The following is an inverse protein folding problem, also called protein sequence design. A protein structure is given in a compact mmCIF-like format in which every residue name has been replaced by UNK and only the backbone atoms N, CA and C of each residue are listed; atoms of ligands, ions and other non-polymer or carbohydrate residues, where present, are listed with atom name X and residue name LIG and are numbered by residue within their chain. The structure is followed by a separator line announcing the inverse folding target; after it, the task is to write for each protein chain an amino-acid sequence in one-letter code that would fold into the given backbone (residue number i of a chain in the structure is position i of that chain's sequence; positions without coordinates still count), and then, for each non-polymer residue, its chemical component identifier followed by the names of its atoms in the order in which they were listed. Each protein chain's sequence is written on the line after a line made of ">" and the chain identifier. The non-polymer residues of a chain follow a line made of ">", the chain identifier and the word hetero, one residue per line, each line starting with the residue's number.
data_IF_787236499583
#
_entry.id   IF_787236499583
#
_cell.length_a   1.000
_cell.length_b   1.000
_cell.length_c   1.000
_cell.angle_alpha   90.00
_cell.angle_beta   90.00
_cell.angle_gamma   90.00
#
_symmetry.space_group_name_H-M   'P 1'
#
loop_
_entity.id
_entity.type
_entity.pdbx_description
1 polymer ?
#
# COMPACT_ATOMS: atom_id res chain seq x y z
N UNK A 1 -2.01 4.04 -18.08
CA UNK A 1 -3.00 2.73 -17.68
C UNK A 1 -3.91 2.60 -18.89
N UNK A 2 -4.21 1.11 -18.75
CA UNK A 2 -4.51 0.46 -19.89
C UNK A 2 -6.34 1.11 -19.99
N UNK A 3 -6.67 0.82 -21.61
CA UNK A 3 -7.81 1.50 -21.98
C UNK A 3 -9.18 0.69 -21.61
N UNK A 4 -9.55 0.93 -19.93
CA UNK A 4 -10.86 0.41 -19.57
C UNK A 4 -11.90 1.34 -19.79
N UNK A 5 -12.62 1.25 -20.54
CA UNK A 5 -13.94 2.05 -20.40
C UNK A 5 -14.06 2.73 -18.89
N UNK A 6 -14.49 3.68 -19.76
CA UNK A 6 -14.49 5.14 -18.18
C UNK A 6 -16.40 5.01 -18.05
N UNK A 7 -16.59 3.92 -16.66
CA UNK A 7 -17.79 3.71 -16.39
C UNK A 7 -18.89 4.89 -15.64
N UNK A 8 -19.82 5.92 -16.54
CA UNK A 8 -19.91 6.76 -16.02
C UNK A 8 -20.84 6.55 -14.54
N UNK A 9 -20.62 6.20 -13.87
CA UNK A 9 -21.05 6.14 -12.29
C UNK A 9 -21.22 7.36 -11.30
N UNK A 10 -22.18 8.04 -11.15
CA UNK A 10 -22.20 9.38 -10.52
C UNK A 10 -21.38 8.77 -8.64
N UNK A 11 -21.77 7.84 -8.21
CA UNK A 11 -21.24 7.39 -7.25
C UNK A 11 -19.94 6.82 -6.93
N UNK A 12 -18.91 6.92 -8.13
CA UNK A 12 -17.71 7.19 -8.39
C UNK A 12 -17.20 8.55 -8.05
N UNK A 13 -16.69 9.20 -7.32
CA UNK A 13 -16.42 10.55 -6.83
C UNK A 13 -14.74 10.25 -7.09
N UNK A 14 -14.03 9.30 -6.92
CA UNK A 14 -12.58 9.40 -7.70
C UNK A 14 -12.92 8.32 -8.36
N UNK A 15 -12.00 8.11 -9.77
CA UNK A 15 -12.03 6.38 -10.36
C UNK A 15 -10.53 7.06 -11.31
N UNK A 16 -10.69 6.40 -12.59
CA UNK A 16 -9.54 6.06 -13.22
C UNK A 16 -8.55 7.72 -13.89
N UNK A 17 -9.64 8.28 -13.93
CA UNK A 17 -10.02 9.47 -14.54
C UNK A 17 -8.48 10.74 -14.63
N UNK A 18 -8.10 10.87 -12.74
CA UNK A 18 -7.47 11.59 -12.09
C UNK A 18 -5.91 10.79 -11.60
N UNK A 19 -5.84 9.65 -11.84
CA UNK A 19 -4.84 8.84 -11.47
C UNK A 19 -4.18 9.12 -10.04
N UNK A 20 -5.88 9.25 -9.18
CA UNK A 20 -5.36 9.35 -7.78
C UNK A 20 -4.80 8.11 -7.03
N UNK A 21 -4.59 8.31 -6.06
CA UNK A 21 -3.74 6.96 -5.20
C UNK A 21 -4.88 5.70 -4.42
N UNK A 22 -5.97 6.49 -4.71
CA UNK A 22 -6.91 5.58 -4.54
C UNK A 22 -8.49 5.75 -5.35
N UNK A 23 -9.41 4.36 -5.44
CA UNK A 23 -10.66 4.77 -5.72
C UNK A 23 -11.43 5.22 -4.64
N UNK A 24 -12.20 6.25 -5.09
CA UNK A 24 -13.53 6.61 -3.91
C UNK A 24 -15.26 6.61 -4.52
N UNK A 25 -15.97 5.77 -3.76
CA UNK A 25 -17.31 5.40 -4.38
C UNK A 25 -18.34 5.46 -2.94
N UNK A 26 -19.43 6.46 -3.56
CA UNK A 26 -20.18 6.84 -2.36
C UNK A 26 -21.43 5.94 -1.96
N UNK A 27 -21.50 5.45 -0.84
CA UNK A 27 -22.80 4.33 -0.36
C UNK A 27 -23.68 5.49 -0.31
N UNK A 28 -23.51 6.36 0.71
CA UNK A 28 -24.56 6.89 0.68
C UNK A 28 -23.82 9.02 1.35
N UNK A 29 -24.59 9.33 1.95
CA UNK A 29 -24.98 10.85 2.38
C UNK A 29 -23.43 11.02 3.66
N UNK A 30 -23.19 10.05 3.98
CA UNK A 30 -22.54 10.42 5.30
C UNK A 30 -21.11 9.51 5.08
N UNK A 31 -21.13 8.52 3.80
CA UNK A 31 -19.95 7.29 3.68
C UNK A 31 -19.96 7.19 2.43
N UNK A 32 -18.14 7.06 2.16
CA UNK A 32 -17.74 7.08 0.67
C UNK A 32 -16.93 5.71 1.42
N UNK A 33 -16.32 4.53 0.52
CA UNK A 33 -15.16 3.69 0.56
C UNK A 33 -14.17 3.79 -0.04
N UNK A 34 -12.87 3.95 0.15
CA UNK A 34 -11.86 4.30 -0.42
C UNK A 34 -11.60 3.10 -1.00
N UNK A 35 -10.80 2.51 -1.83
CA UNK A 35 -10.59 1.29 -2.01
C UNK A 35 -9.08 1.35 -3.15
N UNK A 36 -7.87 0.76 -2.40
CA UNK A 36 -6.46 0.66 -2.96
C UNK A 36 -6.06 -1.04 -2.96
N UNK A 37 -4.94 -0.99 -4.20
CA UNK A 37 -4.37 -2.16 -4.35
C UNK A 37 -3.10 -2.03 -4.32
N UNK A 38 -2.12 -2.68 -3.73
CA UNK A 38 -0.44 -2.53 -3.67
C UNK A 38 -0.14 -3.71 -3.35
N UNK A 39 0.61 -4.43 -4.08
CA UNK A 39 1.67 -5.83 -4.29
C UNK A 39 3.11 -5.51 -4.82
N UNK A 40 4.27 -5.90 -4.04
CA UNK A 40 5.41 -5.90 -5.24
C UNK A 40 6.46 -7.05 -4.46
N UNK A 41 7.24 -7.27 -5.42
CA UNK A 41 8.76 -8.38 -4.97
C UNK A 41 9.40 -7.66 -3.58
N UNK A 42 10.01 -8.38 -2.90
CA UNK A 42 10.65 -8.55 -1.83
C UNK A 42 11.86 -7.09 -1.76
N UNK A 43 11.93 -6.11 -1.30
CA UNK A 43 12.76 -5.25 -1.15
C UNK A 43 14.12 -5.48 0.04
N UNK A 44 13.49 -5.92 0.96
CA UNK A 44 14.72 -6.27 1.61
C UNK A 44 14.74 -8.06 1.99
N UNK A 45 15.74 -8.45 2.31
CA UNK A 45 16.12 -9.53 2.95
C UNK A 45 14.96 -10.53 3.83
N UNK A 46 14.95 -9.83 5.13
CA UNK A 46 13.97 -10.42 6.36
C UNK A 46 12.23 -10.19 5.96
N UNK A 47 11.79 -11.09 6.05
CA UNK A 47 10.35 -12.07 4.79
C UNK A 47 9.75 -11.08 5.82
N UNK A 48 9.94 -10.88 7.80
CA UNK A 48 8.88 -10.32 8.35
C UNK A 48 9.01 -8.55 8.04
N UNK A 49 9.95 -7.86 8.48
CA UNK A 49 10.54 -6.90 7.77
C UNK A 49 9.62 -5.98 6.43
N UNK A 50 9.67 -7.28 5.12
CA UNK A 50 9.21 -7.28 3.43
C UNK A 50 7.85 -6.85 4.22
N UNK A 51 7.27 -8.08 5.03
CA UNK A 51 5.47 -8.04 4.73
C UNK A 51 5.40 -6.71 6.26
N UNK A 52 6.13 -6.30 6.97
CA UNK A 52 5.61 -5.02 7.61
C UNK A 52 5.50 -3.78 6.71
N UNK A 53 6.75 -3.79 5.56
CA UNK A 53 6.51 -2.72 4.66
C UNK A 53 5.67 -2.47 3.53
N UNK A 54 5.56 -3.77 2.73
CA UNK A 54 4.37 -4.30 1.79
C UNK A 54 2.85 -3.42 2.44
N UNK A 55 2.96 -4.18 3.86
CA UNK A 55 1.43 -3.74 4.50
C UNK A 55 1.52 -2.26 4.78
N UNK A 56 2.53 -1.56 5.00
CA UNK A 56 2.90 -0.14 5.20
C UNK A 56 2.70 0.99 3.87
N UNK A 57 3.14 0.52 3.00
CA UNK A 57 2.67 0.79 1.70
C UNK A 57 1.40 0.77 1.25
N UNK A 58 0.61 -0.62 1.61
CA UNK A 58 -0.43 -0.02 0.38
C UNK A 58 -1.61 0.45 1.79
N UNK A 59 -1.42 0.61 3.28
CA UNK A 59 -2.04 1.68 3.81
C UNK A 59 -1.82 3.04 2.95
N UNK A 60 -0.78 3.30 2.45
CA UNK A 60 -0.57 4.67 2.71
C UNK A 60 -1.62 5.78 1.41
N UNK A 61 -1.73 4.74 0.54
CA UNK A 61 -3.06 5.43 -0.48
C UNK A 61 -4.22 5.53 0.68
N UNK A 62 -4.80 5.11 1.19
CA UNK A 62 -5.78 5.25 2.31
C UNK A 62 -5.84 6.85 3.33
N UNK A 63 -4.72 6.98 3.43
CA UNK A 63 -3.93 8.29 4.37
C UNK A 63 -4.13 9.23 3.49
N UNK A 64 -3.36 9.05 2.51
CA UNK A 64 -3.34 9.89 1.53
C UNK A 64 -4.53 10.70 0.73
N UNK A 65 -5.53 9.70 0.67
CA UNK A 65 -6.72 10.16 0.27
C UNK A 65 -7.75 10.73 1.86
N UNK A 66 -7.04 10.94 3.16
CA UNK A 66 -7.21 11.22 4.26
C UNK A 66 -8.59 10.27 4.29
N UNK A 67 -8.45 9.25 4.44
CA UNK A 67 -9.45 8.38 5.02
C UNK A 67 -9.11 7.74 6.08
N UNK A 68 -10.29 6.87 6.62
CA UNK A 68 -9.60 6.12 8.02
C UNK A 68 -9.75 4.55 7.23
N UNK A 69 -8.57 3.31 7.67
CA UNK A 69 -8.80 2.27 6.93
C UNK A 69 -10.10 1.77 8.00
N UNK A 70 -10.26 0.49 7.57
CA UNK A 70 -11.05 -0.58 8.71
C UNK A 70 -10.58 -1.97 8.16
N UNK A 71 -10.54 -2.45 6.98
CA UNK A 71 -10.12 -3.75 6.96
C UNK A 71 -9.08 -3.98 5.40
N UNK A 72 -8.31 -5.09 5.56
CA UNK A 72 -7.74 -5.84 5.11
C UNK A 72 -7.60 -6.86 4.25
N UNK A 73 -7.31 -7.13 2.95
CA UNK A 73 -7.40 -8.42 2.29
C UNK A 73 -5.61 -8.84 1.73
N UNK A 74 -5.25 -10.11 1.97
CA UNK A 74 -4.02 -10.61 1.56
C UNK A 74 -4.10 -10.50 0.26
N UNK A 75 -3.37 -10.23 -0.55
CA UNK A 75 -1.98 -10.25 -1.97
C UNK A 75 -1.21 -11.28 -2.29
N UNK A 76 -1.53 -12.36 -2.17
CA UNK A 76 -0.19 -13.13 -2.50
C UNK A 76 0.69 -13.92 -3.69
N UNK A 77 1.66 -13.63 -4.27
CA UNK A 77 2.19 -14.46 -5.15
C UNK A 77 3.52 -14.72 -4.31
N UNK A 78 3.57 -16.59 -4.45
CA UNK A 78 5.10 -17.16 -3.98
C UNK A 78 5.15 -18.58 -4.93
N UNK A 79 6.42 -18.48 -5.19
CA UNK A 79 6.97 -19.70 -5.39
C UNK A 79 6.38 -21.13 -4.57
N UNK A 80 5.99 -22.09 -5.67
CA UNK A 80 5.65 -23.53 -4.85
C UNK A 80 6.63 -24.39 -4.31
N UNK A 81 8.62 -23.85 -4.85
CA UNK A 81 9.72 -24.59 -4.31
C UNK A 81 10.29 -23.81 -3.12
N UNK A 82 9.35 -22.65 -2.63
CA UNK A 82 10.21 -21.92 -1.63
C UNK A 82 9.84 -22.38 -0.43
N UNK A 83 10.40 -22.14 0.88
CA UNK A 83 9.68 -22.27 1.85
C UNK A 83 8.65 -21.29 2.71
N UNK A 84 7.46 -22.26 2.74
CA UNK A 84 6.01 -21.75 3.26
C UNK A 84 6.45 -21.22 4.62
N UNK A 85 8.01 -21.45 5.57
CA UNK A 85 8.17 -20.86 6.54
C UNK A 85 8.50 -18.99 6.27
N UNK A 86 8.72 -19.07 5.20
CA UNK A 86 9.60 -17.05 4.27
C UNK A 86 7.71 -16.55 4.09
N UNK A 87 7.07 -17.70 3.86
CA UNK A 87 5.51 -16.86 3.60
C UNK A 87 4.90 -16.80 4.90
N UNK A 88 5.30 -17.32 5.85
CA UNK A 88 4.34 -17.50 6.89
C UNK A 88 4.97 -15.98 7.77
N UNK A 89 6.34 -16.11 7.46
CA UNK A 89 7.17 -14.69 8.34
C UNK A 89 6.12 -13.44 7.65
N UNK A 90 6.08 -13.70 6.23
CA UNK A 90 5.94 -12.79 5.71
C UNK A 90 4.29 -11.48 6.08
N UNK A 91 3.22 -12.80 6.07
CA UNK A 91 2.32 -12.55 6.78
C UNK A 91 2.02 -11.88 8.11
N UNK A 92 2.98 -12.95 8.76
CA UNK A 92 3.06 -12.00 10.08
C UNK A 92 3.71 -10.42 10.17
N UNK A 93 4.49 -10.37 9.66
CA UNK A 93 4.66 -8.63 9.36
C UNK A 93 3.47 -7.52 8.63
N UNK A 94 3.14 -8.40 7.89
CA UNK A 94 1.97 -7.73 7.39
C UNK A 94 0.34 -7.32 7.99
N UNK A 95 0.66 -8.81 8.89
CA UNK A 95 -0.77 -8.25 10.30
C UNK A 95 0.27 -7.82 11.72
N UNK A 96 1.49 -7.86 12.07
CA UNK A 96 1.54 -6.88 12.65
C UNK A 96 1.71 -5.18 12.36
N UNK A 97 1.97 -4.87 10.92
CA UNK A 97 1.86 -3.56 10.57
C UNK A 97 0.27 -2.77 10.73
N UNK A 98 -0.43 -4.15 10.12
CA UNK A 98 -2.16 -3.80 10.04
C UNK A 98 -2.68 -3.70 11.35
N UNK A 99 -2.07 -4.22 12.55
CA UNK A 99 -2.57 -4.48 14.05
C UNK A 99 -2.20 -2.79 14.55
N UNK A 100 -1.04 -2.40 13.84
CA UNK A 100 -0.57 -0.81 14.20
C UNK A 100 -1.53 0.08 13.68
N UNK A 101 -1.85 -0.16 12.32
CA UNK A 101 -2.65 0.97 11.94
C UNK A 101 -4.33 0.11 12.36
N UNK A 102 -4.70 -0.67 14.16
CA UNK A 102 -6.27 -1.05 14.26
C UNK A 102 -6.96 -1.61 13.07
N UNK A 103 -6.44 -2.29 12.09
CA UNK A 103 -7.41 -3.36 11.17
C UNK A 103 -7.25 -4.22 11.09
N UNK A 104 -7.97 -5.01 10.92
CA UNK A 104 -7.55 -6.63 10.75
C UNK A 104 -7.59 -6.95 9.32
N UNK A 105 -6.60 -8.04 8.91
CA UNK A 105 -6.74 -8.72 7.74
C UNK A 105 -7.83 -9.65 7.78
N UNK A 106 -8.48 -9.55 6.87
CA UNK A 106 -9.87 -10.52 7.07
C UNK A 106 -9.85 -11.53 5.96
N UNK A 107 -8.77 -12.33 5.28
CA UNK A 107 -8.26 -12.79 4.69
C UNK A 107 -7.49 -13.14 3.34
N UNK A 108 -7.84 -13.06 2.15
CA UNK A 108 -7.15 -12.73 0.92
C UNK A 108 -7.04 -14.23 -0.12
N UNK A 109 -6.27 -14.11 -1.04
CA UNK A 109 -6.04 -14.98 -1.80
C UNK A 109 -4.37 -15.21 -2.10
N UNK A 110 -3.91 -16.19 -2.31
CA UNK A 110 -2.76 -16.87 -2.95
C UNK A 110 -2.40 -17.47 -4.07
N UNK A 111 -1.42 -17.23 -4.97
CA UNK A 111 -1.06 -17.84 -5.80
C UNK A 111 -0.04 -18.14 -6.39
N UNK A 112 0.48 -19.24 -7.16
CA UNK A 112 1.73 -20.00 -7.48
C UNK A 112 2.23 -18.52 -8.56
N UNK A 113 3.62 -18.20 -7.91
CA UNK A 113 4.08 -17.19 -9.04
C UNK A 113 5.82 -17.40 -9.14
N UNK A 114 6.89 -17.39 -9.86
CA UNK A 114 7.72 -17.49 -9.92
C UNK A 114 8.62 -16.40 -8.92
N UNK A 115 8.17 -15.26 -8.68
CA UNK A 115 8.87 -14.54 -7.57
C UNK A 115 8.05 -14.20 -6.44
N UNK A 116 8.50 -14.30 -4.91
CA UNK A 116 7.46 -13.60 -4.06
C UNK A 116 6.93 -12.08 -4.13
N UNK A 117 5.74 -11.96 -4.02
CA UNK A 117 4.93 -10.88 -4.44
C UNK A 117 4.41 -10.63 -3.08
N UNK A 118 4.03 -9.72 -2.37
CA UNK A 118 3.34 -9.52 -0.97
C UNK A 118 2.43 -8.08 -1.18
N UNK A 119 1.57 -7.93 -0.56
CA UNK A 119 0.75 -6.62 -0.33
C UNK A 119 -0.73 -6.84 0.40
N UNK A 120 -1.15 -5.52 0.15
CA UNK A 120 -2.88 -5.90 0.39
C UNK A 120 -3.96 -5.01 -0.43
N UNK A 121 -5.03 -5.70 -0.57
CA UNK A 121 -6.33 -4.89 -0.73
C UNK A 121 -6.46 -4.33 0.54
N UNK A 122 -6.80 -2.84 0.49
CA UNK A 122 -7.21 -1.94 2.16
C UNK A 122 -8.44 -1.39 1.39
N UNK A 123 -9.64 -1.95 2.52
CA UNK A 123 -10.80 -0.80 2.33
C UNK A 123 -10.56 0.20 2.99
N UNK A 124 -11.03 1.63 3.26
CA UNK A 124 -11.08 2.87 3.73
C UNK A 124 -12.51 2.84 3.95
N UNK A 125 -12.96 4.07 5.04
CA UNK A 125 -13.53 5.12 4.53
C UNK A 125 -13.51 6.70 4.98
N UNK A 126 -14.76 7.28 3.91
CA UNK A 126 -14.75 8.57 4.19
C UNK A 126 -15.74 9.56 4.19
N UNK A 127 -15.64 10.55 4.35
CA UNK A 127 -17.57 11.36 4.65
C UNK A 127 -17.16 11.70 3.42
N UNK A 128 -18.28 11.61 2.15
CA UNK A 128 -18.38 12.25 0.98
C UNK A 128 -17.52 13.64 0.57
N UNK A 129 -16.70 14.20 0.08
CA UNK A 129 -16.32 15.69 0.24
C UNK A 129 -15.44 15.80 0.96
N UNK A 130 -15.16 14.93 1.60
CA UNK A 130 -13.87 14.95 2.95
C UNK A 130 -12.54 14.45 2.51
N UNK A 131 -12.41 13.68 1.29
CA UNK A 131 -11.22 13.06 0.34
C UNK A 131 -10.57 13.69 -0.16
N UNK A 132 -9.46 14.03 0.73
CA UNK A 132 -8.03 14.40 -0.15
C UNK A 132 -8.30 13.66 -1.65
N UNK A 133 -7.39 15.10 -2.43
CA UNK A 133 -7.31 14.56 -4.13
C UNK A 133 -5.94 14.74 -5.07
N UNK A 134 -4.83 14.39 -5.52
CA UNK A 134 -3.92 15.13 -6.12
C UNK A 134 -4.22 16.26 -7.05
N UNK A 135 -5.12 17.12 -7.34
CA UNK A 135 -5.44 17.49 -8.50
C UNK A 135 -6.15 19.33 -8.18
N UNK A 136 -6.20 19.57 -6.71
CA UNK A 136 -6.57 20.61 -6.09
C UNK A 136 -5.43 21.63 -5.29
N UNK A 137 -4.45 21.33 -5.49
CA UNK A 137 -3.52 22.25 -4.76
C UNK A 137 -3.73 23.66 -6.05
N UNK A 138 -3.32 24.44 -5.41
CA UNK A 138 -3.31 25.60 -5.96
C UNK A 138 -2.36 26.75 -6.05
N UNK A 139 -1.99 28.17 -6.64
CA UNK A 139 -0.76 28.34 -6.53
C UNK A 139 -0.05 29.08 -5.50
N UNK A 140 0.81 29.32 -4.82
CA UNK A 140 1.16 29.76 -3.67
C UNK A 140 0.97 28.55 -2.04
N UNK A 141 0.53 27.67 -2.37
CA UNK A 141 0.84 26.31 -1.44
C UNK A 141 1.79 26.18 -1.25
N UNK A 142 2.04 25.36 0.25
CA UNK A 142 3.29 25.16 0.69
C UNK A 142 3.43 23.72 -0.12
N UNK A 143 4.60 23.00 -0.29
CA UNK A 143 4.93 21.97 -0.08
C UNK A 143 5.84 21.15 1.47
N UNK A 144 4.67 19.78 1.76
CA UNK A 144 4.77 19.48 2.96
C UNK A 144 5.83 18.26 2.85
N UNK A 145 7.09 17.38 3.11
CA UNK A 145 7.14 15.99 3.09
C UNK A 145 7.43 15.61 4.94
N UNK A 146 6.89 14.11 4.75
CA UNK A 146 6.76 13.89 6.00
C UNK A 146 7.73 12.96 6.19
N UNK A 147 8.25 12.27 5.24
CA UNK A 147 9.29 11.22 5.21
C UNK A 147 10.68 11.86 4.50
N UNK A 148 12.18 11.32 4.82
CA UNK A 148 13.07 11.62 3.64
C UNK A 148 12.92 10.89 2.11
N UNK A 149 13.51 11.52 1.54
CA UNK A 149 13.67 11.01 0.02
C UNK A 149 15.11 9.61 0.46
N UNK A 150 15.08 9.33 -1.12
CA UNK A 150 16.05 7.91 -1.02
C UNK A 150 16.43 6.32 -0.92
N UNK A 151 14.96 6.20 -0.58
CA UNK A 151 15.08 4.40 -0.35
C UNK A 151 15.63 3.72 -1.18
N UNK A 152 15.18 4.02 -2.50
CA UNK A 152 15.31 3.37 -4.05
C UNK A 152 17.00 3.13 -3.42
N UNK A 153 17.64 4.34 -3.71
CA UNK A 153 18.81 4.45 -3.80
C UNK A 153 19.48 3.63 -2.66
N UNK A 154 18.87 3.43 -1.35
CA UNK A 154 19.65 2.73 0.05
C UNK A 154 19.18 1.56 -0.62
N UNK A 155 18.34 0.81 -0.99
CA UNK A 155 18.19 -0.80 -1.17
C UNK A 155 18.59 -1.09 -2.31
N UNK A 156 18.79 -0.34 -3.37
CA UNK A 156 19.25 -0.77 -4.56
C UNK A 156 20.88 -0.64 -4.25
N UNK A 157 21.45 -0.17 -3.40
CA UNK A 157 22.96 0.21 -3.03
C UNK A 157 23.22 -1.57 -2.24
N UNK A 158 21.95 -1.95 -1.24
CA UNK A 158 21.74 -3.17 -0.31
C UNK A 158 22.13 -4.02 -1.14
N UNK A 159 21.16 -4.56 -2.54
CA UNK A 159 20.82 -5.94 -2.86
C UNK A 159 22.19 -5.74 -3.75
N UNK A 160 23.37 -5.18 -4.00
CA UNK A 160 24.46 -4.93 -4.34
C UNK A 160 25.66 -5.31 -3.43
N UNK A 161 25.21 -4.89 -1.97
CA UNK A 161 26.20 -5.40 -0.80
C UNK A 161 27.16 -3.93 -0.44
N UNK A 162 26.41 -2.77 -1.44
CA UNK A 162 27.57 -1.73 -1.29
C UNK A 162 27.10 -0.69 -0.50
N UNK A 163 26.25 -1.22 1.20
CA UNK A 163 25.53 -0.05 1.55
C UNK A 163 26.11 -0.77 3.10
N UNK A 164 25.67 0.66 4.00
CA UNK A 164 26.18 -0.08 5.73
C UNK A 164 25.00 -0.79 5.99
N UNK A 165 25.02 -1.81 7.27
CA UNK A 165 23.72 -2.11 7.58
C UNK A 165 22.93 -1.43 8.05
N UNK A 166 23.73 -0.19 8.79
CA UNK A 166 23.47 0.87 9.93
C UNK A 166 22.29 2.02 8.96
N UNK A 167 22.87 2.36 7.50
CA UNK A 167 21.88 2.98 6.36
C UNK A 167 20.91 2.30 5.87
N UNK A 168 21.38 0.84 5.75
CA UNK A 168 19.81 -0.21 5.12
C UNK A 168 18.60 0.18 6.69
N UNK A 169 18.79 -0.12 7.55
CA UNK A 169 18.20 0.33 9.12
C UNK A 169 17.42 1.19 8.87
N UNK A 170 17.82 2.97 8.45
CA UNK A 170 17.57 3.62 8.37
C UNK A 170 16.54 3.60 7.52
N UNK A 171 16.65 3.14 6.22
CA UNK A 171 15.58 2.89 5.05
C UNK A 171 14.13 1.78 5.35
N UNK A 172 14.37 1.26 6.25
CA UNK A 172 13.25 0.58 6.97
C UNK A 172 12.67 1.35 8.01
N UNK A 173 13.12 1.70 9.10
CA UNK A 173 12.45 3.12 10.10
C UNK A 173 11.91 3.91 9.62
N UNK A 174 11.92 4.44 8.39
CA UNK A 174 11.40 5.68 7.63
C UNK A 174 9.77 5.26 7.24
#
# INVERSE_FOLDING_TARGET
>A
MLQIPNMLDKKLLVGNSTSDDASVYKISNDIAIVNTVDFFPPIVDDPFTFGEIAAANSLSDIYAMGAKPITALNIVGFPDDLDLNILTQILKGGASKSKEASIAIAGGHTVVDQEPKYGLSVTGIVNPGSQITNNNSKAKDALVLTKPIGTGIITTAGKHGKVKDSVLELAIDT
#
